data_IF_453373365787
#
_entry.id   IF_453373365787
#
_cell.length_a   1.000
_cell.length_b   1.000
_cell.length_c   1.000
_cell.angle_alpha   90.00
_cell.angle_beta   90.00
_cell.angle_gamma   90.00
#
_symmetry.space_group_name_H-M   'P 1'
#
loop_
_entity.id
_entity.type
_entity.pdbx_description
1 polymer ?
#
# COMPACT_ATOMS: atom_id res chain seq x y z
N UNK A 1 9.07 -12.17 14.67
CA UNK A 1 7.64 -11.29 13.68
C UNK A 1 7.01 -12.61 12.78
N UNK A 2 6.26 -12.61 12.80
CA UNK A 2 5.10 -13.65 11.86
C UNK A 2 4.67 -12.73 10.83
N UNK A 3 4.53 -13.71 9.50
CA UNK A 3 4.52 -13.27 8.37
C UNK A 3 2.48 -13.60 7.96
N UNK A 4 2.38 -12.86 7.65
CA UNK A 4 0.58 -12.40 8.16
C UNK A 4 0.29 -11.63 6.43
N UNK A 5 -0.96 -13.20 6.05
CA UNK A 5 -1.50 -12.38 4.45
C UNK A 5 -2.71 -11.88 4.46
N UNK A 6 -2.85 -10.89 3.45
CA UNK A 6 -3.46 -9.98 3.49
C UNK A 6 -5.17 -10.81 3.62
N UNK A 7 -6.60 -9.72 4.30
CA UNK A 7 -7.25 -10.32 4.21
C UNK A 7 -8.33 -9.30 2.66
N UNK A 8 -8.69 -10.75 1.52
CA UNK A 8 -8.75 -10.51 0.48
C UNK A 8 -10.44 -9.60 0.97
N UNK A 9 -10.67 -8.90 -0.22
CA UNK A 9 -11.92 -8.21 -0.41
C UNK A 9 -12.40 -8.74 -1.99
N UNK A 10 -13.56 -8.38 -1.86
CA UNK A 10 -14.48 -8.46 -3.02
C UNK A 10 -14.15 -7.54 -4.02
N UNK A 11 -13.90 -7.76 -5.20
CA UNK A 11 -13.72 -7.19 -6.35
C UNK A 11 -15.01 -6.03 -5.89
N UNK A 12 -14.91 -4.80 -6.93
CA UNK A 12 -15.85 -3.59 -6.89
C UNK A 12 -16.78 -3.27 -5.72
N UNK A 13 -15.37 -3.58 -4.61
CA UNK A 13 -15.65 -3.29 -3.07
C UNK A 13 -15.33 -1.50 -2.95
N UNK A 14 -15.97 -0.43 -2.24
CA UNK A 14 -15.72 0.54 -2.38
C UNK A 14 -14.72 0.99 -1.60
N UNK A 15 -14.02 1.60 -2.56
CA UNK A 15 -12.94 2.62 -1.24
C UNK A 15 -13.13 3.21 -0.26
N UNK A 16 -12.98 3.30 1.31
CA UNK A 16 -12.68 4.18 2.38
C UNK A 16 -12.18 5.49 2.18
N UNK A 17 -12.56 6.19 2.40
CA UNK A 17 -12.16 7.72 2.24
C UNK A 17 -11.38 7.88 3.80
N UNK A 18 -10.21 8.78 2.77
CA UNK A 18 -9.13 9.57 4.26
C UNK A 18 -9.02 10.62 3.75
N UNK A 19 -8.16 11.50 5.02
CA UNK A 19 -7.46 12.78 5.06
C UNK A 19 -6.48 12.44 6.21
N UNK A 20 -5.19 12.11 5.42
CA UNK A 20 -4.01 12.24 6.47
C UNK A 20 -2.76 12.98 5.89
N UNK A 21 -1.86 12.91 6.77
CA UNK A 21 -0.70 13.87 7.26
C UNK A 21 0.16 13.23 5.74
N UNK A 22 0.81 14.38 4.73
CA UNK A 22 2.11 13.72 3.90
C UNK A 22 3.10 13.94 4.48
N UNK A 23 4.02 13.21 4.92
CA UNK A 23 5.58 13.29 5.38
C UNK A 23 6.58 14.03 4.30
N UNK A 24 6.39 13.86 3.06
CA UNK A 24 7.07 14.36 2.51
C UNK A 24 6.97 16.16 1.84
N UNK A 25 5.61 16.26 2.21
CA UNK A 25 5.35 17.66 1.67
C UNK A 25 4.69 18.66 2.83
N UNK A 26 4.38 17.79 3.84
CA UNK A 26 3.89 18.41 5.25
C UNK A 26 2.45 19.32 5.12
N UNK A 27 1.78 18.40 4.54
CA UNK A 27 0.02 18.80 3.94
C UNK A 27 -0.96 17.57 4.31
N UNK A 28 -1.89 17.71 4.32
CA UNK A 28 -3.09 17.39 4.33
C UNK A 28 -3.04 16.30 3.06
N UNK A 29 -3.18 15.57 2.89
CA UNK A 29 -3.81 14.43 1.60
C UNK A 29 -5.04 13.78 1.72
N UNK A 30 -5.45 13.80 0.71
CA UNK A 30 -6.83 13.20 0.74
C UNK A 30 -7.69 12.37 -0.18
N UNK A 31 -7.92 11.05 -0.28
CA UNK A 31 -8.29 10.18 -1.44
C UNK A 31 -9.90 11.12 -1.98
N UNK A 32 -9.49 11.67 -2.65
CA UNK A 32 -11.31 12.25 -3.27
C UNK A 32 -11.13 12.08 -5.10
N UNK A 33 -12.47 11.50 -5.09
CA UNK A 33 -12.97 11.50 -6.36
C UNK A 33 -11.98 12.29 -7.80
N UNK A 34 -10.82 12.18 -8.18
CA UNK A 34 -10.33 13.04 -9.19
C UNK A 34 -10.87 12.34 -10.55
N UNK A 35 -11.63 13.47 -11.22
CA UNK A 35 -12.53 13.63 -12.10
C UNK A 35 -11.28 13.44 -13.49
N UNK A 36 -9.97 13.21 -13.14
CA UNK A 36 -8.67 13.40 -14.27
C UNK A 36 -7.62 12.08 -14.04
N UNK A 37 -7.91 10.94 -12.76
CA UNK A 37 -7.37 10.26 -12.28
C UNK A 37 -7.84 8.41 -13.05
N UNK A 38 -7.13 8.02 -13.54
CA UNK A 38 -7.93 6.74 -14.80
C UNK A 38 -7.57 5.66 -13.46
N UNK A 39 -7.10 5.54 -12.18
CA UNK A 39 -7.86 4.87 -10.74
C UNK A 39 -6.60 5.56 -9.68
N UNK A 40 -6.60 4.55 -8.33
CA UNK A 40 -5.99 4.74 -7.72
C UNK A 40 -5.19 3.27 -7.15
N UNK A 41 -3.85 3.66 -6.80
CA UNK A 41 -3.24 2.76 -6.12
C UNK A 41 -2.91 3.06 -4.34
N UNK A 42 -3.29 2.39 -3.35
CA UNK A 42 -2.70 2.43 -2.16
C UNK A 42 -2.12 1.63 -1.52
N UNK A 43 -0.94 1.72 -0.74
CA UNK A 43 -0.17 0.32 -0.69
C UNK A 43 0.57 1.12 0.89
N UNK A 44 0.14 0.24 1.79
CA UNK A 44 0.43 -0.05 3.50
C UNK A 44 1.48 -0.51 3.08
N UNK A 45 2.61 0.09 3.48
CA UNK A 45 4.19 0.10 3.88
C UNK A 45 5.04 0.43 5.32
N UNK A 46 5.80 0.14 5.42
CA UNK A 46 6.72 0.53 6.44
C UNK A 46 7.86 0.95 6.21
N UNK A 47 8.57 1.32 6.95
CA UNK A 47 10.07 1.57 7.03
C UNK A 47 10.87 0.30 7.26
N UNK A 48 11.09 -0.63 8.31
CA UNK A 48 11.11 -1.95 8.90
C UNK A 48 11.06 -2.70 8.38
N UNK A 49 10.26 -3.04 7.75
CA UNK A 49 9.52 -4.35 7.52
C UNK A 49 10.27 -5.49 6.06
N UNK A 50 10.69 -6.82 6.20
CA UNK A 50 12.16 -6.97 5.30
C UNK A 50 11.24 -7.28 4.18
N UNK A 51 10.22 -7.27 4.17
CA UNK A 51 8.95 -8.07 2.49
C UNK A 51 9.17 -6.53 2.35
N UNK A 52 9.09 -5.06 2.97
CA UNK A 52 8.79 -3.91 1.98
C UNK A 52 10.52 -3.73 1.46
N UNK A 53 11.52 -3.66 2.74
CA UNK A 53 12.35 -3.36 2.45
C UNK A 53 12.92 -4.27 1.20
N UNK A 54 12.65 -5.68 0.93
CA UNK A 54 13.10 -6.44 -0.38
C UNK A 54 12.56 -5.84 -1.38
N UNK A 55 11.49 -5.00 -1.95
CA UNK A 55 10.77 -4.52 -2.93
C UNK A 55 11.42 -2.58 -2.93
N UNK A 56 12.08 -2.49 -2.30
CA UNK A 56 12.47 -1.08 -2.10
C UNK A 56 13.30 -0.44 -3.35
N UNK A 57 13.74 -1.59 -3.83
CA UNK A 57 14.66 -0.84 -4.70
C UNK A 57 14.17 -0.83 -6.41
N UNK A 58 12.74 -1.62 -6.08
CA UNK A 58 12.04 -1.82 -7.68
C UNK A 58 10.67 -0.94 -7.12
N UNK A 59 9.82 -1.05 -6.09
CA UNK A 59 8.41 -0.23 -6.37
C UNK A 59 8.21 1.07 -6.55
N UNK A 60 9.41 1.70 -5.99
CA UNK A 60 9.29 3.70 -6.26
C UNK A 60 9.64 3.80 -7.12
N UNK A 61 10.49 3.52 -7.62
CA UNK A 61 10.37 3.54 -9.79
C UNK A 61 9.15 3.45 -10.54
N UNK A 62 8.51 2.03 -10.11
CA UNK A 62 7.34 1.51 -10.96
C UNK A 62 5.78 2.61 -10.71
N UNK A 63 6.15 2.78 -9.14
CA UNK A 63 4.60 3.69 -8.47
C UNK A 63 4.60 4.91 -9.26
N UNK A 64 6.18 5.80 -9.56
CA UNK A 64 6.26 6.71 -10.12
C UNK A 64 5.91 6.97 -11.86
N UNK A 65 6.26 6.08 -12.48
CA UNK A 65 5.37 5.55 -13.91
C UNK A 65 4.25 5.34 -13.50
N UNK A 66 3.15 4.67 -12.29
CA UNK A 66 2.19 4.72 -12.50
C UNK A 66 1.31 5.95 -12.21
N UNK A 67 1.99 6.65 -11.19
CA UNK A 67 1.62 8.26 -11.26
C UNK A 67 1.69 8.84 -12.54
N UNK A 68 2.59 8.62 -13.32
CA UNK A 68 2.67 9.43 -15.09
C UNK A 68 1.54 9.16 -15.90
N UNK A 69 1.55 7.56 -15.26
CA UNK A 69 -0.22 7.30 -16.23
C UNK A 69 -1.41 7.67 -15.48
N UNK A 70 -1.37 8.83 -14.71
CA UNK A 70 -2.81 9.33 -14.24
C UNK A 70 -3.19 8.54 -13.46
N UNK A 71 -2.69 7.39 -12.69
CA UNK A 71 -3.05 7.00 -11.66
C UNK A 71 -2.55 7.50 -10.47
N UNK A 72 -3.46 8.18 -9.23
CA UNK A 72 -2.86 8.55 -8.25
C UNK A 72 -2.76 7.34 -7.07
N UNK A 73 -1.57 7.51 -6.49
CA UNK A 73 -0.62 6.58 -5.62
C UNK A 73 -0.59 7.33 -4.41
N UNK A 74 -0.76 6.28 -3.36
CA UNK A 74 -0.76 6.63 -2.24
C UNK A 74 0.04 5.73 -1.53
N UNK A 75 0.73 5.53 -0.66
CA UNK A 75 1.83 4.77 0.68
C UNK A 75 1.40 5.05 1.67
N UNK A 76 0.88 4.33 2.66
CA UNK A 76 0.63 4.95 3.86
C UNK A 76 1.29 3.68 5.53
N UNK A 77 1.97 4.43 6.21
CA UNK A 77 2.46 3.48 7.17
C UNK A 77 1.73 4.03 8.74
N UNK A 78 0.92 3.30 9.12
CA UNK A 78 0.14 2.59 10.62
C UNK A 78 0.83 1.98 11.58
N UNK A 79 2.02 1.74 11.38
CA UNK A 79 2.61 1.15 12.83
C UNK A 79 2.71 2.02 13.64
N UNK A 80 2.75 1.32 14.89
CA UNK A 80 2.76 2.18 16.45
C UNK A 80 4.51 2.37 16.58
N UNK A 81 4.34 3.62 16.37
CA UNK A 81 5.97 4.27 16.62
C UNK A 81 6.53 4.61 18.09
N UNK A 82 5.69 4.62 19.14
CA UNK A 82 6.30 4.47 20.21
C UNK A 82 7.28 2.93 20.63
N UNK A 83 6.56 1.91 19.91
CA UNK A 83 7.20 0.82 20.03
C UNK A 83 7.92 0.26 18.79
N UNK A 84 8.13 1.12 17.88
CA UNK A 84 8.81 0.87 16.66
C UNK A 84 9.13 2.48 15.99
N UNK A 85 10.03 2.83 16.80
CA UNK A 85 10.35 4.29 15.90
C UNK A 85 11.14 4.30 14.87
N UNK A 86 11.25 3.74 14.30
CA UNK A 86 11.73 3.25 12.60
C UNK A 86 11.16 3.35 11.83
N UNK A 87 9.64 3.56 12.15
CA UNK A 87 8.26 3.99 11.10
C UNK A 87 8.02 5.37 12.06
N UNK A 88 8.75 6.18 12.36
CA UNK A 88 8.21 7.80 12.71
C UNK A 88 8.36 8.43 11.49
N UNK A 89 7.44 9.62 11.48
CA UNK A 89 7.67 10.19 10.72
C UNK A 89 8.61 10.73 9.45
N UNK A 90 9.70 11.00 10.50
CA UNK A 90 10.81 11.62 10.28
C UNK A 90 11.58 11.17 9.11
N UNK A 91 11.76 9.56 10.25
CA UNK A 91 12.19 7.95 9.59
C UNK A 91 11.43 7.93 8.26
N UNK A 92 10.20 8.14 8.16
CA UNK A 92 9.25 8.33 6.76
C UNK A 92 9.74 8.84 5.82
N UNK A 93 10.29 9.94 5.93
CA UNK A 93 10.57 11.18 5.04
C UNK A 93 12.07 11.03 4.72
N UNK A 94 12.92 10.60 5.45
CA UNK A 94 13.81 10.03 5.01
C UNK A 94 14.08 9.05 3.76
N UNK A 95 13.40 8.00 4.36
CA UNK A 95 13.05 6.80 3.54
C UNK A 95 12.61 6.69 2.27
N UNK A 96 11.04 8.35 2.06
CA UNK A 96 10.55 8.61 0.79
C UNK A 96 11.38 9.51 0.16
N UNK A 97 12.79 10.26 0.41
CA UNK A 97 13.54 11.40 -0.12
C UNK A 97 14.79 10.18 -0.81
N UNK A 98 15.31 9.18 0.23
CA UNK A 98 16.21 8.25 -0.18
C UNK A 98 15.92 7.39 -1.62
N UNK A 99 14.79 6.84 -1.73
CA UNK A 99 14.01 6.09 -2.71
C UNK A 99 13.39 6.87 -3.69
N UNK A 100 13.07 8.08 -3.63
CA UNK A 100 12.83 9.30 -4.74
C UNK A 100 11.33 8.86 -4.51
N UNK A 101 10.49 8.91 -3.82
CA UNK A 101 8.97 8.61 -4.14
C UNK A 101 8.60 10.13 -4.43
N UNK A 102 7.66 10.09 -5.24
CA UNK A 102 7.28 11.45 -6.46
C UNK A 102 5.20 11.74 -5.62
N UNK A 103 5.28 10.30 -4.69
CA UNK A 103 3.72 10.16 -4.46
C UNK A 103 4.15 10.42 -3.09
N UNK A 104 2.72 10.41 -2.40
CA UNK A 104 2.51 10.99 -0.67
C UNK A 104 2.80 9.66 0.00
N UNK A 105 3.61 10.05 0.43
CA UNK A 105 4.15 8.99 1.98
C UNK A 105 3.49 10.13 3.35
N UNK A 106 2.01 8.96 3.81
CA UNK A 106 0.96 9.42 4.59
C UNK A 106 1.29 8.50 5.79
N UNK A 107 1.24 9.26 7.10
CA UNK A 107 1.00 9.13 8.31
C UNK A 107 -0.58 8.54 8.84
N UNK A 108 -0.67 7.27 9.01
CA UNK A 108 -1.94 6.82 9.79
C UNK A 108 -1.69 6.57 11.33
N UNK A 109 -1.42 7.55 12.25
CA UNK A 109 -1.25 7.57 13.69
C UNK A 109 -2.12 7.13 14.29
N UNK A 110 -3.59 7.20 14.10
CA UNK A 110 -4.85 6.55 14.85
C UNK A 110 -5.00 5.00 14.35
N UNK A 111 -4.26 4.16 13.31
CA UNK A 111 -4.68 3.20 12.64
C UNK A 111 -6.16 3.13 12.36
N UNK A 112 -6.88 3.82 11.79
CA UNK A 112 -8.19 3.90 11.47
C UNK A 112 -8.70 4.15 9.88
N UNK A 113 -7.39 4.48 9.21
CA UNK A 113 -7.37 4.42 7.78
C UNK A 113 -6.97 2.67 7.54
N UNK A 114 -6.09 2.12 7.84
CA UNK A 114 -5.43 0.41 8.05
C UNK A 114 -6.79 -0.59 8.39
N UNK A 115 -7.57 -0.47 9.41
CA UNK A 115 -8.69 -0.95 9.58
C UNK A 115 -9.73 -0.78 8.71
N UNK A 116 -9.87 0.51 8.30
CA UNK A 116 -11.05 0.87 7.29
C UNK A 116 -10.85 0.03 5.73
N UNK A 117 -9.56 0.38 5.47
CA UNK A 117 -9.06 -0.58 4.21
C UNK A 117 -8.83 -2.32 4.70
N UNK A 118 -9.04 -2.66 6.48
CA UNK A 118 -8.61 -4.28 6.24
C UNK A 118 -7.25 -4.39 6.01
N UNK A 119 -5.93 -3.42 6.17
CA UNK A 119 -5.16 -3.94 5.84
C UNK A 119 -4.88 -4.81 6.92
N UNK A 120 -3.52 -5.93 6.67
CA UNK A 120 -3.38 -6.50 7.92
C UNK A 120 -1.98 -6.73 7.69
N UNK A 121 -1.22 -6.98 6.77
CA UNK A 121 0.43 -6.42 6.61
C UNK A 121 0.73 -5.41 5.65
N UNK A 122 2.76 -5.24 6.31
CA UNK A 122 3.13 -4.34 5.63
C UNK A 122 3.99 -5.75 4.04
N UNK A 123 4.33 -5.18 3.10
CA UNK A 123 3.77 -4.74 2.06
C UNK A 123 1.77 -5.02 2.25
N UNK A 124 1.05 -4.47 1.55
CA UNK A 124 -0.59 -4.51 1.54
C UNK A 124 -1.13 -3.55 0.41
N UNK A 125 -1.84 -4.28 -1.44
CA UNK A 125 -1.83 -3.44 -2.32
C UNK A 125 -3.19 -3.72 -2.86
N UNK A 126 -3.89 -2.51 -3.14
CA UNK A 126 -5.02 -2.00 -3.36
C UNK A 126 -5.05 -1.06 -4.35
N UNK A 127 -5.89 -1.62 -5.71
CA UNK A 127 -5.94 -0.73 -6.94
C UNK A 127 -7.45 -0.87 -6.78
N UNK A 128 -7.68 0.92 -7.24
CA UNK A 128 -9.46 1.09 -7.57
C UNK A 128 -9.26 1.61 -9.21
N UNK A 129 -10.83 1.29 -9.52
CA UNK A 129 -10.32 2.23 -10.92
C UNK A 129 -10.74 3.64 -10.56
N UNK A 130 -11.58 4.23 -11.79
CA UNK A 130 -11.87 5.23 -12.03
C UNK A 130 -12.90 5.83 -10.57
N UNK A 131 -14.01 5.30 -10.64
CA UNK A 131 -15.21 4.99 -9.62
C UNK A 131 -14.63 4.82 -8.38
N UNK A 132 -13.50 4.75 -7.49
CA UNK A 132 -13.17 4.27 -6.29
C UNK A 132 -13.83 2.70 -6.32
N UNK A 133 -13.34 1.78 -7.29
CA UNK A 133 -14.35 0.44 -7.12
C UNK A 133 -12.85 -0.40 -7.14
N UNK A 134 -12.95 -1.30 -6.33
CA UNK A 134 -11.79 -2.31 -6.16
C UNK A 134 -11.43 -3.02 -7.04
N UNK A 135 -10.63 -3.24 -7.94
CA UNK A 135 -10.26 -3.56 -9.27
C UNK A 135 -9.05 -4.76 -9.08
N UNK A 136 -7.97 -4.50 -8.05
CA UNK A 136 -7.20 -5.55 -7.72
C UNK A 136 -6.93 -5.38 -5.91
N UNK A 137 -6.70 -6.60 -5.52
CA UNK A 137 -5.73 -6.54 -3.91
C UNK A 137 -5.19 -7.80 -3.77
N UNK A 138 -3.83 -7.29 -3.85
CA UNK A 138 -3.03 -8.50 -3.50
C UNK A 138 -1.70 -8.52 -3.71
N UNK A 139 -1.00 -9.12 -3.81
CA UNK A 139 0.38 -9.10 -3.51
C UNK A 139 1.46 -8.21 -4.72
N UNK A 140 2.21 -7.66 -4.45
CA UNK A 140 3.30 -7.10 -5.70
C UNK A 140 3.56 -8.30 -6.98
N UNK A 141 4.38 -9.49 -6.28
CA UNK A 141 4.67 -10.80 -6.79
C UNK A 141 5.00 -11.88 -6.18
N UNK A 142 5.01 -12.70 -6.65
CA UNK A 142 6.04 -13.97 -6.28
C UNK A 142 7.15 -13.99 -5.57
N UNK A 143 8.14 -12.76 -5.49
CA UNK A 143 9.26 -12.59 -4.86
C UNK A 143 9.52 -12.08 -2.95
N UNK A 144 10.20 -13.05 -2.65
CA UNK A 144 10.25 -12.81 -1.17
C UNK A 144 11.42 -12.58 -0.22
N UNK A 145 11.68 -12.00 0.28
CA UNK A 145 13.19 -12.18 1.27
C UNK A 145 13.46 -13.38 1.12
N UNK A 146 15.15 -13.58 0.42
CA UNK A 146 15.39 -14.81 0.85
C UNK A 146 15.17 -15.95 -0.31
N UNK A 147 14.16 -15.62 -1.52
CA UNK A 147 14.30 -16.32 -2.23
C UNK A 147 14.94 -16.25 -3.41
N UNK A 148 14.64 -17.38 -4.59
CA UNK A 148 15.57 -17.14 -5.68
C UNK A 148 14.62 -15.90 -6.83
N UNK A 149 13.48 -15.80 -6.79
CA UNK A 149 12.72 -14.88 -7.67
C UNK A 149 13.07 -13.65 -7.23
N UNK A 150 13.76 -13.03 -8.58
CA UNK A 150 13.97 -11.75 -8.71
C UNK A 150 12.50 -10.77 -8.56
N UNK A 151 12.49 -9.82 -8.18
CA UNK A 151 11.59 -8.55 -7.98
C UNK A 151 11.38 -7.79 -9.24
N UNK A 152 10.01 -8.19 -9.75
CA UNK A 152 9.34 -8.07 -10.98
C UNK A 152 7.95 -7.02 -11.06
N UNK A 153 7.37 -7.24 -9.84
CA UNK A 153 5.79 -6.29 -9.53
C UNK A 153 4.59 -7.18 -10.36
N UNK A 154 5.28 -7.96 -11.30
CA UNK A 154 4.17 -9.16 -11.85
C UNK A 154 3.06 -8.83 -12.11
N UNK A 155 2.38 -9.11 -10.72
CA UNK A 155 1.05 -9.48 -10.48
C UNK A 155 0.18 -7.92 -9.92
N UNK A 156 0.75 -7.22 -9.41
CA UNK A 156 0.36 -5.59 -9.38
C UNK A 156 0.47 -4.85 -10.74
N UNK A 157 1.62 -4.91 -11.37
CA UNK A 157 1.81 -4.21 -12.44
C UNK A 157 0.83 -4.67 -13.90
N UNK A 158 0.83 -5.81 -13.32
CA UNK A 158 -0.17 -6.19 -14.79
C UNK A 158 -1.34 -5.73 -14.41
N UNK A 159 -2.15 -6.24 -13.12
CA UNK A 159 -3.47 -5.24 -12.86
C UNK A 159 -3.49 -3.75 -13.13
N UNK A 160 -2.31 -3.29 -13.02
CA UNK A 160 -2.30 -1.81 -13.66
C UNK A 160 -2.91 -1.34 -14.60
N UNK A 161 -1.83 -2.35 -15.65
CA UNK A 161 -1.61 -2.06 -16.95
C UNK A 161 -3.50 -2.60 -17.89
N UNK A 162 -3.65 -4.05 -16.79
CA UNK A 162 -5.77 -4.13 -17.37
C UNK A 162 -6.24 -3.00 -17.08
N UNK A 163 -5.59 -2.36 -16.17
CA UNK A 163 -6.93 -1.58 -15.31
C UNK A 163 -7.10 -0.07 -16.50
N UNK A 164 -5.42 0.25 -17.11
CA UNK A 164 -5.32 1.33 -17.99
C UNK A 164 -6.19 0.95 -19.59
N UNK A 165 -6.13 -0.33 -19.98
CA UNK A 165 -6.45 -0.91 -21.02
C UNK A 165 -8.21 -0.86 -21.14
N UNK A 166 -8.89 -1.10 -19.78
CA UNK A 166 -10.42 -1.12 -19.65
C UNK A 166 -10.57 -2.34 -20.04
N UNK A 167 -9.47 -3.27 -19.38
CA UNK A 167 -9.89 -5.02 -19.03
C UNK A 167 -10.75 -4.76 -17.93
N UNK A 168 -11.16 -6.23 -17.49
CA UNK A 168 -11.94 -6.94 -16.78
C UNK A 168 -10.81 -7.54 -15.55
N UNK A 169 -10.80 -6.95 -14.22
CA UNK A 169 -10.47 -7.06 -13.15
C UNK A 169 -9.63 -8.75 -13.48
N UNK A 170 -8.63 -9.01 -12.65
CA UNK A 170 -7.85 -10.13 -12.59
C UNK A 170 -9.02 -11.22 -11.93
N UNK A 171 -9.66 -12.17 -12.27
CA UNK A 171 -10.45 -13.33 -11.76
C UNK A 171 -9.39 -14.07 -10.33
N UNK A 172 -8.27 -13.95 -10.65
CA UNK A 172 -7.31 -14.88 -9.57
C UNK A 172 -6.21 -13.95 -9.22
N UNK A 173 -6.70 -13.15 -7.51
CA UNK A 173 -5.62 -12.71 -6.83
C UNK A 173 -5.30 -13.03 -5.63
N UNK A 174 -3.94 -13.25 -5.60
CA UNK A 174 -3.04 -13.69 -4.88
C UNK A 174 -2.90 -13.11 -3.63
N UNK A 175 -3.27 -13.36 -2.40
CA UNK A 175 -3.02 -12.45 -1.07
C UNK A 175 -1.19 -12.02 -1.04
N UNK A 176 -1.01 -10.56 -0.67
CA UNK A 176 -0.09 -9.79 0.27
C UNK A 176 0.42 -10.71 0.81
N UNK A 177 2.04 -11.09 1.28
CA UNK A 177 2.30 -11.84 2.67
C UNK A 177 3.05 -10.54 3.17
N UNK A 178 3.56 -10.32 4.16
CA UNK A 178 4.05 -9.43 4.64
C UNK A 178 4.23 -9.27 6.38
N UNK A 179 4.43 -8.35 7.26
CA UNK A 179 4.74 -8.43 8.49
C UNK A 179 3.66 -7.67 8.46
N UNK A 180 2.84 -8.40 9.95
CA UNK A 180 1.58 -7.37 10.21
C UNK A 180 1.88 -6.24 10.31
N UNK A 181 0.57 -5.70 10.66
CA UNK A 181 0.99 -4.17 10.79
C UNK A 181 0.64 -4.29 12.39
N UNK A 182 2.25 -2.73 13.00
CA UNK A 182 1.91 -2.95 14.17
C UNK A 182 0.64 -2.24 14.96
N UNK A 183 -0.06 -2.91 15.17
CA UNK A 183 -1.40 -2.11 16.56
C UNK A 183 -1.25 -1.87 17.53
N UNK A 184 -1.47 -0.15 18.03
CA UNK A 184 -1.32 -0.18 19.51
C UNK A 184 -2.17 -1.29 20.41
N UNK A 185 -1.55 -1.10 21.54
CA UNK A 185 -2.28 -1.81 22.32
C UNK A 185 -3.75 -1.88 22.82
N UNK A 186 -4.69 -2.34 22.28
CA UNK A 186 -5.84 -2.42 22.35
C UNK A 186 -6.45 -1.45 21.03
N UNK A 187 -5.61 -1.48 20.01
CA UNK A 187 -6.18 -1.07 18.82
C UNK A 187 -5.94 -1.84 18.39
N UNK A 188 -6.36 -3.38 18.31
CA UNK A 188 -6.21 -4.51 17.12
C UNK A 188 -7.24 -4.71 16.35
N UNK A 189 -7.61 -4.71 15.58
CA UNK A 189 -8.81 -4.74 14.63
C UNK A 189 -9.51 -6.39 15.00
N UNK A 190 -10.29 -7.00 14.80
CA UNK A 190 -11.33 -8.37 14.77
C UNK A 190 -10.61 -9.06 13.79
N UNK A 191 -10.19 -8.27 12.80
CA UNK A 191 -9.52 -9.51 12.00
C UNK A 191 -8.10 -9.95 12.00
N UNK A 192 -7.40 -9.27 12.90
CA UNK A 192 -6.04 -9.36 13.48
C UNK A 192 -6.23 -10.45 14.24
N UNK A 193 -5.19 -12.12 13.54
CA UNK A 193 -4.93 -12.89 14.40
C UNK A 193 -3.73 -13.07 14.96
N UNK A 194 -3.46 -13.45 15.98
CA UNK A 194 -2.29 -13.22 16.76
C UNK A 194 -1.45 -14.99 16.67
#
# INVERSE_FOLDING_TARGET
MVATNSCMLPIGTKSPTFSLPDVLSNKETQIASNKHANGYLIAFICNHCPFVIHLLEHFPAQFNKIKEAEIDVFAISSNDIEKYPQDSPDKMRHLGLDYNFEFPYLYDESQQVAKSFTAACTPDFFLFDENLELFYRGRYDASRPGSTEGVSGKDLLGAVDALLKKEKAPTVQLPSIGCNIKWRLGNEPDYFKK
#
